data_IF_526747145759
#
_entry.id   IF_526747145759
#
_cell.length_a   1.000
_cell.length_b   1.000
_cell.length_c   1.000
_cell.angle_alpha   90.00
_cell.angle_beta   90.00
_cell.angle_gamma   90.00
#
_symmetry.space_group_name_H-M   'P 1'
#
loop_
_entity.id
_entity.type
_entity.pdbx_description
1 polymer ?
#
# COMPACT_ATOMS: atom_id res chain seq x y z
N UNK A 1 -4.45 14.29 4.52
CA UNK A 1 -4.23 14.57 2.81
C UNK A 1 -3.02 13.53 3.31
N UNK A 2 -3.81 12.34 2.48
CA UNK A 2 -2.11 11.36 2.22
C UNK A 2 -1.17 11.51 0.73
N UNK A 3 -0.17 11.15 1.46
CA UNK A 3 0.89 11.60 0.72
C UNK A 3 1.65 10.27 1.13
N UNK A 4 2.57 10.04 -0.33
CA UNK A 4 3.57 9.51 -0.69
C UNK A 4 5.36 9.83 -0.58
N UNK A 5 5.80 8.87 0.03
CA UNK A 5 7.41 9.48 -0.27
C UNK A 5 8.40 8.13 -0.74
N UNK A 6 9.29 8.44 -1.37
CA UNK A 6 10.28 7.69 -2.04
C UNK A 6 11.42 7.44 -0.64
N UNK A 7 11.98 6.56 -0.72
CA UNK A 7 13.38 6.62 0.02
C UNK A 7 14.29 7.75 -0.14
N UNK A 8 14.82 8.63 0.88
CA UNK A 8 15.67 9.68 0.54
C UNK A 8 15.38 10.36 -0.78
N UNK A 9 13.98 10.30 -1.18
CA UNK A 9 13.56 11.23 -2.37
C UNK A 9 13.71 10.85 -3.75
N UNK A 10 14.19 9.58 -3.61
CA UNK A 10 14.94 8.96 -4.68
C UNK A 10 13.85 7.72 -5.15
N UNK A 11 13.93 7.22 -6.37
CA UNK A 11 13.63 6.09 -7.04
C UNK A 11 14.75 5.26 -7.07
N UNK A 12 14.59 3.91 -6.78
CA UNK A 12 15.95 3.09 -6.59
C UNK A 12 17.13 3.68 -5.38
N UNK A 13 16.85 4.45 -4.45
CA UNK A 13 17.52 4.85 -3.56
C UNK A 13 18.28 3.96 -2.34
N UNK A 14 19.07 4.59 -1.22
CA UNK A 14 19.25 3.84 -0.41
C UNK A 14 18.09 3.58 1.07
N UNK A 15 17.51 2.49 1.52
CA UNK A 15 16.58 2.48 2.78
C UNK A 15 16.52 3.49 4.00
N UNK A 16 15.49 3.62 4.02
CA UNK A 16 15.46 4.55 5.17
C UNK A 16 14.14 4.36 6.07
N UNK A 17 14.41 4.16 6.95
CA UNK A 17 13.12 3.85 7.68
C UNK A 17 11.53 4.83 7.77
N UNK A 18 10.46 4.48 7.99
CA UNK A 18 9.02 4.74 8.28
C UNK A 18 9.22 6.34 8.83
N UNK A 19 9.86 6.23 10.01
CA UNK A 19 10.09 7.26 10.99
C UNK A 19 10.63 8.27 10.27
N UNK A 20 11.93 8.08 9.99
CA UNK A 20 12.79 9.26 9.11
C UNK A 20 12.20 9.41 7.79
N UNK A 21 11.59 8.73 7.11
CA UNK A 21 10.71 9.03 5.81
C UNK A 21 9.96 10.19 6.55
N UNK A 22 8.63 9.72 7.40
CA UNK A 22 7.59 10.91 7.57
C UNK A 22 8.35 12.60 8.20
N UNK A 23 9.57 12.02 8.82
CA UNK A 23 9.88 13.25 9.35
C UNK A 23 10.83 14.16 8.36
N UNK A 24 11.47 13.64 7.65
CA UNK A 24 11.97 14.47 6.03
C UNK A 24 10.97 14.89 5.53
N UNK A 25 9.57 14.27 5.59
CA UNK A 25 8.49 15.37 4.66
C UNK A 25 7.51 15.62 5.22
N UNK A 26 7.79 16.29 6.37
CA UNK A 26 7.09 16.68 7.55
C UNK A 26 5.52 15.97 7.58
N UNK A 27 5.59 14.64 7.54
CA UNK A 27 4.20 13.89 7.45
C UNK A 27 4.06 13.77 9.03
N UNK A 28 2.65 13.55 9.71
CA UNK A 28 2.64 13.54 10.82
C UNK A 28 2.88 12.03 11.70
N UNK A 29 1.95 11.36 10.48
CA UNK A 29 2.17 9.44 10.79
C UNK A 29 2.80 9.24 9.32
N UNK A 30 2.66 7.71 9.33
CA UNK A 30 3.26 7.15 7.97
C UNK A 30 3.56 5.55 8.47
N UNK A 31 3.17 4.99 7.42
CA UNK A 31 3.42 2.96 6.99
C UNK A 31 4.22 3.25 5.78
N UNK A 32 5.09 1.96 5.89
CA UNK A 32 5.87 1.54 4.90
C UNK A 32 4.67 1.17 3.71
N UNK A 33 4.84 0.75 2.55
CA UNK A 33 4.39 0.98 1.07
C UNK A 33 4.14 -0.54 0.30
N UNK A 34 4.75 -0.35 -0.50
CA UNK A 34 4.81 -1.45 -1.87
C UNK A 34 6.07 -2.43 -1.20
N UNK A 35 5.83 -3.68 -1.43
CA UNK A 35 7.10 -4.40 -1.83
C UNK A 35 8.52 -3.98 -3.24
N UNK A 36 9.27 -4.04 -2.50
CA UNK A 36 10.48 -3.74 -3.27
C UNK A 36 11.78 -5.08 -3.71
N UNK A 37 12.20 -4.63 -4.68
CA UNK A 37 13.43 -5.94 -5.09
C UNK A 37 14.50 -4.94 -5.20
N UNK A 38 15.08 -6.21 -5.15
CA UNK A 38 17.01 -5.87 -4.54
C UNK A 38 17.82 -6.26 -6.43
N UNK A 39 17.46 -6.88 -7.03
CA UNK A 39 17.93 -7.33 -8.73
C UNK A 39 18.69 -6.47 -9.07
N UNK A 40 18.86 -4.78 -9.00
CA UNK A 40 19.74 -4.17 -9.57
C UNK A 40 21.01 -3.83 -8.03
N UNK A 41 20.66 -3.99 -7.05
CA UNK A 41 21.87 -3.72 -5.98
C UNK A 41 21.36 -2.50 -5.33
N UNK A 42 20.19 -1.93 -5.83
CA UNK A 42 19.46 -0.74 -5.17
C UNK A 42 17.84 -1.17 -5.06
N UNK A 43 17.27 -1.18 -3.72
CA UNK A 43 15.90 -1.79 -3.32
C UNK A 43 14.93 -0.71 -4.05
N UNK A 44 14.00 -0.86 -5.23
CA UNK A 44 13.37 -0.07 -5.81
C UNK A 44 11.64 -0.77 -5.38
N UNK A 45 10.77 -0.01 -5.76
CA UNK A 45 9.66 -0.56 -5.44
C UNK A 45 8.96 -1.60 -6.87
N UNK A 46 8.42 -2.86 -6.28
CA UNK A 46 8.22 -3.07 -7.29
C UNK A 46 6.71 -3.22 -8.37
N UNK A 47 7.00 -2.85 -9.47
CA UNK A 47 5.58 -3.13 -10.32
C UNK A 47 5.13 -1.46 -10.85
N UNK A 48 4.03 -1.45 -11.41
CA UNK A 48 3.73 -0.09 -11.29
C UNK A 48 4.16 0.81 -10.21
N UNK A 49 4.95 2.04 -10.19
CA UNK A 49 5.45 2.93 -9.37
C UNK A 49 5.09 4.75 -10.04
N UNK A 50 3.98 4.88 -9.97
CA UNK A 50 3.44 6.66 -9.49
C UNK A 50 3.77 6.81 -8.39
N UNK A 51 4.21 8.21 -8.20
CA UNK A 51 4.49 8.97 -6.99
C UNK A 51 4.20 10.32 -6.91
N UNK A 52 3.40 11.13 -6.27
CA UNK A 52 3.42 12.49 -6.87
C UNK A 52 3.14 12.79 -7.71
N UNK A 53 2.38 12.27 -8.81
CA UNK A 53 1.93 12.07 -10.63
C UNK A 53 3.29 12.24 -11.09
N UNK A 54 4.19 11.44 -10.66
CA UNK A 54 5.48 11.14 -11.49
C UNK A 54 5.64 9.58 -11.61
N UNK A 55 5.32 9.12 -12.73
CA UNK A 55 5.71 7.39 -13.51
C UNK A 55 7.10 7.39 -13.17
N UNK A 56 7.60 6.10 -11.96
CA UNK A 56 8.82 5.87 -12.24
C UNK A 56 9.36 4.14 -12.71
N UNK A 57 8.19 3.26 -12.46
CA UNK A 57 8.37 2.18 -13.23
C UNK A 57 6.41 1.95 -13.72
N UNK A 58 6.85 1.24 -14.50
CA UNK A 58 5.51 0.84 -15.65
C UNK A 58 5.31 -0.05 -16.02
N UNK A 59 5.63 -1.41 -15.30
CA UNK A 59 5.45 -3.10 -15.46
C UNK A 59 4.64 -3.58 -14.71
N UNK A 60 3.97 -4.59 -15.41
CA UNK A 60 3.04 -5.15 -14.58
C UNK A 60 3.89 -6.79 -13.48
N UNK A 61 3.42 -6.90 -12.58
CA UNK A 61 3.74 -7.85 -11.47
C UNK A 61 2.51 -8.69 -11.39
N UNK A 62 2.55 -9.96 -10.59
CA UNK A 62 1.77 -11.00 -10.14
C UNK A 62 0.70 -9.92 -8.91
N UNK A 63 1.40 -8.87 -8.34
CA UNK A 63 0.93 -7.87 -7.15
C UNK A 63 -0.20 -7.40 -7.91
N UNK A 64 -1.55 -7.29 -6.64
CA UNK A 64 -2.06 -6.11 -7.46
C UNK A 64 -1.95 -4.55 -7.21
N UNK A 65 -2.44 -3.95 -7.57
CA UNK A 65 -1.92 -2.36 -7.53
C UNK A 65 -3.13 -1.76 -6.80
N UNK A 66 -2.85 -1.36 -5.53
CA UNK A 66 -3.93 -0.14 -5.06
C UNK A 66 -3.39 1.31 -5.77
N UNK A 67 -4.23 2.12 -6.00
CA UNK A 67 -3.97 3.22 -7.12
C UNK A 67 -4.68 4.60 -5.72
N UNK A 68 -3.83 5.57 -5.48
CA UNK A 68 -4.44 7.00 -5.10
C UNK A 68 -4.80 8.42 -5.81
N UNK A 69 -6.45 8.76 -5.88
CA UNK A 69 -6.37 9.39 -6.47
C UNK A 69 -5.99 10.74 -5.92
N UNK A 70 -5.79 12.08 -6.65
CA UNK A 70 -5.67 13.40 -6.85
C UNK A 70 -7.32 13.90 -5.58
N UNK A 71 -8.01 13.47 -5.43
CA UNK A 71 -9.33 13.54 -4.88
C UNK A 71 -9.12 12.60 -3.61
N UNK A 72 -8.18 12.08 -3.21
CA UNK A 72 -8.31 11.36 -2.03
C UNK A 72 -8.67 9.46 -2.30
N UNK A 73 -9.53 9.24 -3.56
CA UNK A 73 -9.82 7.87 -3.42
C UNK A 73 -9.01 6.97 -3.39
N UNK A 74 -8.83 5.99 -2.91
CA UNK A 74 -8.16 4.91 -2.90
C UNK A 74 -9.08 3.58 -3.72
N UNK A 75 -8.43 3.08 -4.87
CA UNK A 75 -9.03 2.18 -5.80
C UNK A 75 -7.73 1.44 -5.98
N UNK A 76 -8.49 -0.33 -6.50
CA UNK A 76 -7.59 -0.92 -7.61
C UNK A 76 -8.56 -0.79 -8.88
N UNK A 77 -7.02 -0.43 -9.86
CA UNK A 77 -7.54 -0.12 -11.60
C UNK A 77 -7.77 -1.82 -11.66
N UNK A 78 -8.69 -1.25 -12.87
CA UNK A 78 -8.53 -2.52 -14.16
C UNK A 78 -7.10 -3.16 -14.50
N UNK A 79 -7.38 -4.64 -14.75
CA UNK A 79 -6.27 -5.15 -14.86
C UNK A 79 -5.52 -4.77 -16.60
N UNK A 80 -4.32 -4.79 -16.55
CA UNK A 80 -3.85 -4.10 -17.92
C UNK A 80 -3.58 -3.17 -18.29
N UNK A 81 -4.38 -1.37 -17.24
CA UNK A 81 -3.62 -0.36 -17.04
C UNK A 81 -2.38 -0.27 -17.01
N UNK A 82 -2.02 0.89 -17.89
CA UNK A 82 -0.56 1.18 -17.94
C UNK A 82 -0.61 2.74 -17.24
N UNK A 83 1.02 2.58 -16.73
CA UNK A 83 0.71 3.89 -15.76
C UNK A 83 0.43 5.75 -16.31
N UNK A 84 0.68 5.57 -18.27
CA UNK A 84 0.01 6.67 -18.42
C UNK A 84 -1.67 6.32 -18.25
N UNK A 85 -2.38 5.66 -18.51
CA UNK A 85 -3.70 5.50 -18.48
C UNK A 85 -3.93 5.58 -17.04
N UNK A 86 -3.60 5.30 -16.16
CA UNK A 86 -3.37 6.08 -14.37
C UNK A 86 -3.36 7.52 -14.13
N UNK A 87 -2.36 8.12 -15.09
CA UNK A 87 -2.22 9.49 -14.43
C UNK A 87 -3.11 10.02 -15.23
N UNK A 88 -3.53 9.88 -16.73
CA UNK A 88 -5.02 10.31 -17.50
C UNK A 88 -5.98 10.17 -16.67
N UNK A 89 -6.49 8.97 -15.63
CA UNK A 89 -7.21 8.73 -14.36
C UNK A 89 -7.28 9.78 -13.24
N UNK A 90 -6.64 10.85 -13.29
CA UNK A 90 -5.70 11.23 -11.99
C UNK A 90 -5.46 10.57 -11.16
N UNK A 91 -4.58 9.69 -11.37
CA UNK A 91 -4.07 8.57 -10.20
C UNK A 91 -2.90 9.66 -9.86
N UNK A 92 -2.72 9.68 -8.77
CA UNK A 92 -0.79 10.46 -8.07
C UNK A 92 0.10 9.50 -7.87
N UNK A 93 -0.90 8.42 -6.95
CA UNK A 93 0.45 7.50 -6.12
C UNK A 93 -0.24 6.11 -6.67
N UNK A 94 1.01 5.09 -6.75
CA UNK A 94 0.44 3.57 -6.54
C UNK A 94 1.25 3.00 -6.11
N UNK A 95 0.74 1.72 -5.02
CA UNK A 95 1.30 0.29 -4.31
C UNK A 95 0.71 -0.58 -4.97
N UNK A 96 2.45 -1.85 -5.01
CA UNK A 96 2.11 -3.04 -5.47
C UNK A 96 1.96 -4.23 -4.54
N UNK A 97 1.47 -5.03 -3.88
CA UNK A 97 1.79 -5.90 -2.68
C UNK A 97 0.22 -6.86 -2.67
N UNK A 98 -0.66 -6.30 -1.83
CA UNK A 98 -2.15 -7.02 -1.92
C UNK A 98 -1.93 -8.02 -0.90
N UNK A 99 -2.97 -8.91 -0.59
CA UNK A 99 -4.20 -8.73 -1.32
C UNK A 99 -4.93 -7.77 -1.29
N UNK A 100 -6.26 -7.51 -2.07
CA UNK A 100 -7.01 -6.40 -1.88
C UNK A 100 -7.68 -7.19 -0.49
N UNK A 101 -8.24 -6.89 0.67
CA UNK A 101 -8.61 -6.94 1.82
C UNK A 101 -10.18 -6.75 1.68
N UNK A 102 -11.02 -5.33 1.25
CA UNK A 102 -12.19 -5.23 0.83
C UNK A 102 -12.17 -4.38 -0.29
N UNK A 103 -13.22 -4.55 -0.71
CA UNK A 103 -13.69 -3.46 -2.22
C UNK A 103 -15.05 -3.54 -2.31
N UNK A 104 -15.59 -2.25 -1.90
CA UNK A 104 -16.87 -1.80 -2.32
C UNK A 104 -17.51 -2.51 -0.88
N UNK A 105 -17.22 -2.26 -0.02
CA UNK A 105 -17.53 -3.15 1.31
C UNK A 105 -17.71 -4.55 1.81
N UNK A 106 -17.43 -5.58 0.34
CA UNK A 106 -17.04 -6.67 0.37
C UNK A 106 -15.90 -7.53 0.50
N UNK A 107 -15.47 -7.98 1.30
CA UNK A 107 -14.33 -8.58 1.62
C UNK A 107 -13.82 -9.49 0.01
N UNK A 108 -12.74 -9.30 0.21
CA UNK A 108 -12.11 -9.64 -1.43
C UNK A 108 -11.16 -11.17 -1.08
N UNK A 109 -10.77 -12.20 0.01
CA UNK A 109 -9.56 -12.75 0.32
C UNK A 109 -9.62 -14.02 -0.59
N UNK A 110 -8.59 -14.01 -1.17
CA UNK A 110 -8.38 -15.28 -1.46
C UNK A 110 -8.71 -16.69 -0.24
N UNK A 111 -8.77 -17.65 -0.63
CA UNK A 111 -8.68 -18.60 0.50
C UNK A 111 -7.56 -18.84 0.91
N UNK A 112 -6.26 -19.11 0.00
CA UNK A 112 -5.17 -19.86 0.44
C UNK A 112 -4.25 -19.85 1.36
N UNK A 113 -4.19 -18.14 2.13
CA UNK A 113 -3.15 -17.70 2.58
C UNK A 113 -3.74 -17.03 3.91
N UNK A 114 -5.74 -16.50 4.04
CA UNK A 114 -6.03 -15.82 5.02
C UNK A 114 -5.97 -16.48 6.58
N UNK A 115 -5.18 -17.48 6.37
CA UNK A 115 -5.13 -17.77 8.15
C UNK A 115 -3.64 -17.57 8.81
N UNK A 116 -2.68 -17.63 8.08
CA UNK A 116 -1.54 -16.88 8.40
C UNK A 116 -1.19 -15.88 9.41
N UNK A 117 -0.58 -15.78 10.30
CA UNK A 117 -0.40 -14.58 11.32
C UNK A 117 0.85 -13.89 10.83
N UNK A 118 1.22 -12.89 10.74
CA UNK A 118 2.81 -11.86 10.49
C UNK A 118 2.17 -10.78 10.87
N UNK A 119 3.14 -10.17 10.80
CA UNK A 119 3.24 -8.57 11.27
C UNK A 119 2.56 -7.94 9.78
N UNK A 120 1.51 -6.91 9.73
CA UNK A 120 0.86 -6.99 8.84
C UNK A 120 1.06 -4.58 8.39
N UNK A 121 1.47 -4.31 7.39
CA UNK A 121 0.86 -3.07 7.04
C UNK A 121 -0.24 -2.90 6.30
N UNK A 122 -1.38 -2.33 6.50
CA UNK A 122 -2.50 -1.94 6.17
C UNK A 122 -2.85 -0.11 5.62
N UNK A 123 -3.74 -0.35 4.59
CA UNK A 123 -4.95 0.91 4.75
C UNK A 123 -5.83 0.72 4.25
N UNK A 124 -7.13 1.24 4.92
CA UNK A 124 -8.46 1.15 4.79
C UNK A 124 -8.70 2.78 4.70
N UNK A 125 -9.66 2.67 3.15
CA UNK A 125 -10.12 3.87 3.32
C UNK A 125 -12.20 3.80 3.64
N UNK A 126 -12.09 4.90 4.51
CA UNK A 126 -13.98 4.92 4.59
C UNK A 126 -14.95 5.64 3.60
N UNK A 127 -14.05 6.76 3.17
CA UNK A 127 -14.58 7.58 2.30
C UNK A 127 -13.20 8.32 2.06
N UNK A 128 -13.21 9.28 0.70
CA UNK A 128 -12.12 9.97 -0.19
C UNK A 128 -11.37 11.09 1.09
N UNK A 129 -10.13 10.63 1.63
CA UNK A 129 -9.42 11.43 2.49
C UNK A 129 -9.91 11.23 3.91
N UNK A 130 -10.09 10.00 4.13
CA UNK A 130 -10.50 9.57 5.62
C UNK A 130 -10.74 8.01 5.50
N UNK A 131 -9.31 8.11 6.27
CA UNK A 131 -8.11 6.11 6.08
C UNK A 131 -7.99 5.59 7.12
N UNK A 132 -8.14 4.69 7.46
CA UNK A 132 -7.45 3.69 8.67
C UNK A 132 -6.14 3.45 8.38
N UNK A 133 -5.46 3.36 9.00
CA UNK A 133 -3.85 2.78 8.63
C UNK A 133 -3.47 1.52 9.52
N UNK A 134 -3.58 0.49 9.63
CA UNK A 134 -3.25 -0.35 10.60
C UNK A 134 -1.86 -1.04 10.33
N UNK A 135 -1.10 -1.26 11.37
CA UNK A 135 0.06 -1.71 11.74
C UNK A 135 -0.35 -2.81 12.33
N UNK A 136 0.95 -3.75 12.61
CA UNK A 136 1.41 -5.12 13.57
C UNK A 136 2.18 -5.60 13.62
N UNK A 137 2.80 -5.42 14.70
CA UNK A 137 4.42 -6.32 14.80
C UNK A 137 4.28 -7.46 15.69
N UNK A 138 5.29 -8.68 16.05
CA UNK A 138 4.87 -9.73 16.29
C UNK A 138 4.97 -9.80 17.55
N UNK A 139 5.79 -8.84 18.60
CA UNK A 139 6.06 -8.44 20.00
C UNK A 139 5.73 -9.87 20.59
N UNK A 140 4.75 -9.87 21.68
CA UNK A 140 4.46 -11.22 22.23
C UNK A 140 3.29 -11.98 21.67
N UNK A 141 3.24 -11.66 20.16
CA UNK A 141 1.67 -12.07 19.31
C UNK A 141 2.61 -12.55 18.08
N UNK A 142 1.92 -13.36 17.70
CA UNK A 142 2.06 -13.44 16.36
C UNK A 142 1.65 -12.88 14.77
N UNK A 143 1.38 -11.12 14.98
CA UNK A 143 0.73 -10.93 14.00
C UNK A 143 -0.85 -10.65 13.95
N UNK A 144 -1.23 -10.19 13.02
CA UNK A 144 -2.58 -10.88 12.13
C UNK A 144 -2.85 -11.55 10.83
N UNK A 145 -3.67 -12.31 10.95
CA UNK A 145 -4.33 -12.98 9.50
C UNK A 145 -4.94 -11.79 8.94
N UNK A 146 -5.24 -12.48 7.35
CA UNK A 146 -5.88 -11.04 6.89
C UNK A 146 -7.73 -11.48 7.04
N UNK A 147 -8.32 -12.10 7.85
CA UNK A 147 -9.84 -12.01 8.08
C UNK A 147 -9.81 -10.71 9.07
N UNK A 148 -8.56 -11.31 10.21
CA UNK A 148 -8.85 -10.17 11.35
C UNK A 148 -8.93 -8.83 11.26
N UNK A 149 -7.44 -8.52 9.69
CA UNK A 149 -7.24 -7.36 9.39
C UNK A 149 -9.18 -7.01 9.05
N UNK A 150 -9.95 -7.70 7.90
CA UNK A 150 -11.33 -6.95 7.30
C UNK A 150 -11.78 -7.07 8.55
N UNK A 151 -12.45 -7.72 9.09
CA UNK A 151 -12.84 -7.36 10.46
C UNK A 151 -12.58 -6.17 10.98
N UNK A 152 -11.26 -6.07 11.23
CA UNK A 152 -11.22 -4.40 11.72
C UNK A 152 -11.36 -2.94 11.04
N UNK A 153 -10.91 -2.88 9.82
CA UNK A 153 -11.55 -2.64 8.72
C UNK A 153 -12.92 -2.32 8.48
N UNK A 154 -13.76 -3.60 8.45
CA UNK A 154 -15.30 -3.37 8.73
C UNK A 154 -15.84 -2.16 9.89
N UNK A 155 -15.29 -2.68 11.10
CA UNK A 155 -15.27 -2.13 12.28
C UNK A 155 -15.35 -0.68 12.16
N UNK A 156 -14.62 0.22 11.55
CA UNK A 156 -14.29 1.48 11.26
C UNK A 156 -15.22 1.58 9.79
N UNK A 157 -15.68 1.02 9.31
CA UNK A 157 -17.18 1.33 8.25
C UNK A 157 -15.67 1.04 6.98
N UNK A 158 -15.02 0.75 6.93
CA UNK A 158 -13.93 1.02 5.36
C UNK A 158 -14.88 0.01 4.21
N UNK A 159 -14.60 1.06 3.29
CA UNK A 159 -15.60 0.22 1.95
C UNK A 159 -14.14 -0.20 1.18
N UNK A 160 -13.30 0.27 1.14
CA UNK A 160 -12.11 -0.43 0.84
C UNK A 160 -10.53 -0.56 1.48
N UNK A 161 -10.18 -2.07 1.66
CA UNK A 161 -9.18 -2.33 2.61
C UNK A 161 -7.87 -2.49 1.72
N UNK A 162 -6.80 -2.53 1.65
CA UNK A 162 -5.57 -2.82 0.78
C UNK A 162 -4.12 -3.17 1.89
N UNK A 163 -3.79 -4.43 1.99
CA UNK A 163 -2.63 -5.23 2.49
C UNK A 163 -1.39 -4.40 1.51
N UNK A 164 -0.39 -3.47 2.68
CA UNK A 164 1.07 -3.61 2.40
C UNK A 164 1.83 -4.74 2.48
N UNK A 165 3.44 -3.94 2.24
CA UNK A 165 4.58 -5.03 2.43
C UNK A 165 4.37 -5.26 3.87
N UNK A 166 4.96 -6.49 4.69
CA UNK A 166 4.24 -6.77 5.88
C UNK A 166 5.83 -7.40 6.10
N UNK A 167 6.05 -8.06 7.13
CA UNK A 167 6.49 -8.96 7.98
C UNK A 167 7.80 -7.85 8.50
N UNK A 168 8.97 -8.16 8.41
CA UNK A 168 10.48 -7.16 8.22
C UNK A 168 10.32 -5.29 8.13
N UNK A 169 9.05 -5.65 6.96
CA UNK A 169 8.95 -3.82 6.79
C UNK A 169 8.00 -3.31 7.18
N UNK A 170 7.19 -3.96 8.74
CA UNK A 170 5.90 -3.32 9.13
C UNK A 170 6.65 -2.82 10.56
#
# INVERSE_FOLDING_TARGET
QLRSALSNGTYGGERQTTSSAVSSNGGIIGVNGSAFDYGTGKPSPLGMCIKNGILYGDYMTSYSVMAVKNNGTIYTPAQGLMGKDLLAAGVKDTYNFGPILIKDGAAQLPWAETEKYYPRTAVGMVKPNDYVLLVTDTGNYSGLNHWDMVNIFKSYGCTYAYNLDGGGSS
#
